data_IF_639529179824
#
_entry.id   IF_639529179824
#
_cell.length_a   1.000
_cell.length_b   1.000
_cell.length_c   1.000
_cell.angle_alpha   90.00
_cell.angle_beta   90.00
_cell.angle_gamma   90.00
#
_symmetry.space_group_name_H-M   'P 1'
#
loop_
_entity.id
_entity.type
_entity.pdbx_description
1 polymer ?
#
# COMPACT_ATOMS: atom_id res chain seq x y z
N UNK A 1 -39.91 -1.80 -11.64
CA UNK A 1 -38.64 -0.85 -11.66
C UNK A 1 -37.42 -1.60 -12.40
N UNK A 2 -37.15 -1.67 -13.55
CA UNK A 2 -36.17 -2.58 -13.90
C UNK A 2 -34.87 -1.63 -13.80
N UNK A 3 -33.83 -2.34 -12.82
CA UNK A 3 -32.38 -1.32 -13.12
C UNK A 3 -31.89 -2.09 -14.13
N UNK A 4 -31.34 -1.47 -15.47
CA UNK A 4 -30.52 -1.83 -15.98
C UNK A 4 -29.19 -2.17 -15.60
N UNK A 5 -28.82 -3.59 -16.17
CA UNK A 5 -27.59 -3.73 -15.81
C UNK A 5 -26.63 -2.99 -16.80
N UNK A 6 -25.80 -1.84 -16.13
CA UNK A 6 -24.22 -1.30 -17.12
C UNK A 6 -23.70 -2.26 -17.79
N UNK A 7 -24.20 -2.81 -18.43
CA UNK A 7 -22.84 -3.40 -19.36
C UNK A 7 -21.35 -3.30 -19.10
N UNK A 8 -20.39 -3.63 -18.04
CA UNK A 8 -19.11 -3.44 -18.40
C UNK A 8 -18.30 -3.88 -19.42
N UNK A 9 -18.58 -3.13 -20.85
CA UNK A 9 -17.60 -3.51 -21.54
C UNK A 9 -16.71 -3.33 -21.64
N UNK A 10 -15.68 -4.15 -20.88
CA UNK A 10 -14.37 -4.53 -21.17
C UNK A 10 -13.54 -3.90 -22.14
N UNK A 11 -13.14 -2.62 -22.47
CA UNK A 11 -12.18 -2.37 -23.27
C UNK A 11 -11.10 -3.20 -23.08
N UNK A 12 -10.96 -3.78 -24.25
CA UNK A 12 -9.12 -4.82 -24.18
C UNK A 12 -8.34 -3.99 -23.88
N UNK A 13 -7.81 -3.46 -22.98
CA UNK A 13 -6.73 -2.63 -23.19
C UNK A 13 -5.94 -3.51 -24.17
N UNK A 14 -5.05 -3.04 -25.14
CA UNK A 14 -4.25 -4.17 -25.89
C UNK A 14 -2.68 -4.18 -24.84
N UNK A 15 -2.97 -6.00 -24.75
CA UNK A 15 -1.32 -5.89 -23.74
C UNK A 15 0.09 -5.64 -24.29
N UNK A 16 -0.13 -5.24 -25.31
CA UNK A 16 1.11 -4.78 -26.07
C UNK A 16 1.20 -2.98 -26.80
N UNK A 17 2.03 -2.14 -26.73
CA UNK A 17 1.88 -1.05 -27.04
C UNK A 17 2.98 -0.50 -27.84
N UNK A 18 3.12 0.04 -28.95
CA UNK A 18 4.06 0.65 -29.98
C UNK A 18 4.06 2.11 -29.55
N UNK A 19 5.27 2.12 -30.13
CA UNK A 19 5.77 3.44 -29.08
C UNK A 19 5.24 4.47 -29.93
N UNK A 20 4.19 4.23 -31.25
CA UNK A 20 3.64 5.41 -32.46
C UNK A 20 2.38 5.48 -31.78
N UNK A 21 1.88 4.21 -30.82
CA UNK A 21 0.52 4.36 -29.90
C UNK A 21 0.95 5.10 -29.02
N UNK A 22 2.13 5.75 -27.72
CA UNK A 22 2.22 6.75 -26.73
C UNK A 22 2.23 8.21 -27.23
N UNK A 23 0.91 8.81 -27.10
CA UNK A 23 1.01 9.93 -27.20
C UNK A 23 0.53 10.68 -25.73
N UNK A 24 1.49 11.78 -25.76
CA UNK A 24 1.67 12.15 -24.04
C UNK A 24 0.17 12.87 -24.15
N UNK A 25 -0.62 13.27 -24.93
CA UNK A 25 -1.94 14.11 -24.74
C UNK A 25 -2.90 12.84 -24.15
N UNK A 26 -2.57 11.79 -24.66
CA UNK A 26 -3.88 10.78 -23.86
C UNK A 26 -3.35 10.50 -22.41
N UNK A 27 -1.87 10.27 -21.91
CA UNK A 27 -1.19 10.13 -21.19
C UNK A 27 -1.86 11.65 -20.17
N UNK A 28 -1.78 12.93 -20.35
CA UNK A 28 -2.05 14.12 -19.62
C UNK A 28 -3.54 14.17 -20.04
N UNK A 29 -4.36 13.81 -20.79
CA UNK A 29 -5.75 13.31 -19.70
C UNK A 29 -6.32 12.28 -19.11
N UNK A 30 -5.05 11.50 -18.63
CA UNK A 30 -5.49 10.20 -17.61
C UNK A 30 -4.57 11.46 -16.35
N UNK A 31 -3.72 11.39 -16.40
CA UNK A 31 -2.90 12.16 -14.82
C UNK A 31 -3.65 13.73 -14.65
N UNK A 32 -3.92 14.27 -15.05
CA UNK A 32 -5.09 15.58 -15.16
C UNK A 32 -6.19 15.18 -14.38
N UNK A 33 -6.66 13.95 -14.60
CA UNK A 33 -8.21 14.24 -14.19
C UNK A 33 -8.33 14.31 -12.43
N UNK A 34 -8.97 15.49 -11.95
CA UNK A 34 -9.56 15.92 -10.44
C UNK A 34 -9.95 14.57 -9.84
N UNK A 35 -9.52 14.54 -9.16
CA UNK A 35 -9.96 12.92 -7.66
C UNK A 35 -11.20 13.96 -6.74
N UNK A 36 -11.87 13.06 -6.92
CA UNK A 36 -13.22 14.00 -5.99
C UNK A 36 -13.39 12.90 -4.75
N UNK A 37 -13.64 13.66 -3.82
CA UNK A 37 -13.60 12.96 -2.52
C UNK A 37 -14.97 12.45 -2.42
N UNK A 38 -16.11 12.87 -3.25
CA UNK A 38 -17.36 12.38 -3.26
C UNK A 38 -17.47 11.28 -4.01
N UNK A 39 -16.71 10.50 -4.69
CA UNK A 39 -16.29 9.35 -5.64
C UNK A 39 -16.01 8.27 -4.70
N UNK A 40 -15.43 8.34 -3.59
CA UNK A 40 -14.67 7.60 -2.28
C UNK A 40 -15.41 7.57 -0.95
N UNK A 41 -16.79 6.80 -1.11
CA UNK A 41 -17.51 7.16 0.32
C UNK A 41 -16.92 7.18 1.33
N UNK A 42 -16.13 5.87 1.48
CA UNK A 42 -14.77 5.32 3.27
C UNK A 42 -13.87 6.79 3.36
N UNK A 43 -13.69 7.51 1.67
CA UNK A 43 -12.68 8.20 2.37
C UNK A 43 -12.67 9.62 3.07
N UNK A 44 -11.55 9.89 4.14
CA UNK A 44 -12.22 10.91 5.21
C UNK A 44 -11.46 12.50 4.28
N UNK A 45 -10.40 12.18 3.08
CA UNK A 45 -10.38 13.50 2.49
C UNK A 45 -9.34 13.10 0.85
N UNK A 46 -9.27 13.96 0.22
CA UNK A 46 -8.30 13.62 -0.57
C UNK A 46 -7.33 15.04 -0.54
N UNK A 47 -6.13 14.51 -1.07
CA UNK A 47 -4.77 15.68 -0.49
C UNK A 47 -3.85 15.60 -1.82
N UNK A 48 -3.76 16.43 -2.44
CA UNK A 48 -3.17 16.84 -3.70
C UNK A 48 -3.29 15.21 -4.62
N UNK A 49 -4.10 15.00 -4.84
CA UNK A 49 -4.77 14.27 -5.88
C UNK A 49 -4.91 12.60 -5.17
N UNK A 50 -4.35 12.94 -4.07
CA UNK A 50 -4.11 11.33 -2.82
C UNK A 50 -5.39 11.17 -2.10
N UNK A 51 -5.87 9.68 -2.21
CA UNK A 51 -6.94 9.39 -1.20
C UNK A 51 -6.51 9.24 -0.23
N UNK A 52 -7.21 9.68 0.94
CA UNK A 52 -6.80 9.82 2.87
C UNK A 52 -7.85 8.65 3.44
N UNK A 53 -7.54 7.72 3.83
CA UNK A 53 -8.50 6.86 5.09
C UNK A 53 -7.69 6.84 6.15
N UNK A 54 -8.98 6.52 6.96
CA UNK A 54 -8.66 6.65 8.74
C UNK A 54 -8.68 5.13 9.12
N UNK A 55 -7.19 4.31 9.65
CA UNK A 55 -7.22 3.02 9.48
C UNK A 55 -8.53 2.81 11.19
N UNK A 56 -8.90 3.51 11.99
CA UNK A 56 -9.37 3.09 12.76
C UNK A 56 -10.99 3.06 12.45
N UNK A 57 -11.59 3.98 11.41
CA UNK A 57 -12.51 3.37 10.68
C UNK A 57 -12.97 2.45 10.12
N UNK A 58 -11.52 2.07 9.14
CA UNK A 58 -11.39 0.76 8.13
C UNK A 58 -11.21 -0.41 9.00
N UNK A 59 -10.91 -0.38 10.26
CA UNK A 59 -10.64 -1.13 11.14
C UNK A 59 -12.81 -1.77 11.50
N UNK A 60 -12.73 -0.74 12.10
CA UNK A 60 -14.72 -0.62 12.41
C UNK A 60 -15.46 -1.64 10.77
N UNK A 61 -15.41 -1.08 9.85
CA UNK A 61 -16.07 -1.81 8.76
C UNK A 61 -15.38 -2.86 7.89
N UNK A 62 -14.14 -3.32 8.35
CA UNK A 62 -13.54 -4.51 7.96
C UNK A 62 -14.42 -5.69 9.01
N UNK A 63 -15.24 -5.45 10.15
CA UNK A 63 -15.71 -6.69 10.81
C UNK A 63 -17.11 -7.00 10.35
N UNK A 64 -17.97 -5.93 9.32
CA UNK A 64 -18.92 -6.72 8.70
C UNK A 64 -18.64 -6.85 7.08
N UNK A 65 -19.42 -7.69 6.70
CA UNK A 65 -19.03 -8.74 5.67
C UNK A 65 -19.22 -7.64 4.08
N UNK A 66 -20.47 -6.95 4.30
CA UNK A 66 -20.45 -6.04 3.36
C UNK A 66 -20.27 -4.86 3.31
N UNK A 67 -19.62 -4.30 4.39
CA UNK A 67 -19.38 -2.85 4.35
C UNK A 67 -17.38 -3.20 4.32
N UNK A 68 -17.30 -4.23 4.35
CA UNK A 68 -15.76 -5.19 3.85
C UNK A 68 -15.70 -5.08 2.47
N UNK A 69 -16.34 -5.70 1.82
CA UNK A 69 -16.93 -5.64 0.57
C UNK A 69 -16.81 -4.51 -0.37
N UNK A 70 -17.46 -3.50 0.45
CA UNK A 70 -17.71 -2.47 -0.23
C UNK A 70 -16.38 -1.35 0.03
N UNK A 71 -15.85 -1.26 0.91
CA UNK A 71 -14.73 -1.04 1.22
C UNK A 71 -13.81 -1.49 -0.17
N UNK A 72 -13.16 -2.62 -0.32
CA UNK A 72 -12.48 -3.78 -1.27
C UNK A 72 -13.41 -3.07 -2.70
N UNK A 73 -14.43 -3.00 -3.57
CA UNK A 73 -14.58 -2.57 -4.52
C UNK A 73 -13.96 -1.16 -4.51
N UNK A 74 -14.20 0.30 -3.47
CA UNK A 74 -13.32 1.22 -3.51
C UNK A 74 -12.09 1.30 -3.65
N UNK A 75 -11.25 0.47 -2.89
CA UNK A 75 -9.79 0.11 -3.15
C UNK A 75 -9.41 -0.01 -4.58
N UNK A 76 -10.41 -1.28 -5.13
CA UNK A 76 -10.12 -1.30 -6.77
C UNK A 76 -10.49 -0.03 -7.24
N UNK A 77 -10.98 0.37 -6.84
CA UNK A 77 -11.44 1.63 -7.95
C UNK A 77 -10.41 2.76 -7.76
N UNK A 78 -10.07 2.98 -6.93
CA UNK A 78 -8.92 3.71 -6.82
C UNK A 78 -7.29 3.49 -7.52
N UNK A 79 -7.22 2.06 -7.51
CA UNK A 79 -6.09 1.41 -7.92
C UNK A 79 -6.16 0.95 -9.43
N UNK A 80 -7.69 0.81 -9.71
CA UNK A 80 -7.82 0.57 -11.25
C UNK A 80 -8.18 1.63 -12.58
N UNK A 81 -9.07 2.53 -11.99
CA UNK A 81 -9.35 3.69 -12.45
C UNK A 81 -9.35 4.70 -11.59
N UNK A 82 -9.19 5.32 -10.73
CA UNK A 82 -8.88 6.06 -9.64
C UNK A 82 -7.32 6.52 -10.04
N UNK A 83 -6.27 7.73 -8.93
CA UNK A 83 -5.26 7.60 -8.67
C UNK A 83 -4.19 6.90 -8.29
N UNK A 84 -4.53 5.68 -8.23
CA UNK A 84 -3.34 5.07 -8.25
C UNK A 84 -2.99 4.76 -6.69
N UNK A 85 -2.80 5.73 -5.91
CA UNK A 85 -2.15 5.36 -4.65
C UNK A 85 -3.34 6.19 -3.53
N UNK A 86 -2.95 5.61 -2.26
CA UNK A 86 -4.21 6.43 -1.08
C UNK A 86 -2.84 6.25 0.14
N UNK A 87 -3.26 6.88 1.07
CA UNK A 87 -2.97 6.64 2.34
C UNK A 87 -4.01 6.51 3.55
N UNK A 88 -3.67 5.38 4.22
CA UNK A 88 -4.20 5.29 5.44
C UNK A 88 -3.68 5.85 6.52
N UNK A 89 -3.99 6.81 7.26
CA UNK A 89 -3.73 7.49 8.55
C UNK A 89 -3.76 6.49 9.58
N UNK A 90 -3.33 6.51 10.89
CA UNK A 90 -3.50 5.87 11.63
C UNK A 90 -3.54 4.22 11.32
N UNK A 91 -2.98 3.77 10.67
CA UNK A 91 -2.59 2.30 10.14
C UNK A 91 -2.57 1.59 11.07
N UNK A 92 -1.66 1.66 12.09
CA UNK A 92 -1.21 0.94 12.96
C UNK A 92 -1.82 1.65 14.57
N UNK A 93 -2.27 1.05 15.58
CA UNK A 93 -2.91 1.39 16.57
C UNK A 93 -1.39 1.60 17.87
N UNK A 94 -0.58 1.42 17.36
CA UNK A 94 0.60 1.70 18.54
C UNK A 94 1.64 1.63 17.43
N UNK A 95 2.66 3.26 17.42
CA UNK A 95 4.16 3.01 17.38
C UNK A 95 5.12 2.93 17.42
N UNK A 96 4.86 1.85 18.77
CA UNK A 96 6.11 1.82 19.52
C UNK A 96 6.58 0.73 18.92
N UNK A 97 6.42 -0.10 18.25
CA UNK A 97 6.97 -1.99 17.78
C UNK A 97 7.61 -0.81 16.15
N UNK A 98 6.99 0.06 15.68
CA UNK A 98 7.38 1.11 14.45
C UNK A 98 9.02 1.36 14.84
N UNK A 99 8.44 1.89 15.94
CA UNK A 99 10.04 2.71 16.06
C UNK A 99 10.93 1.76 16.64
N UNK A 100 10.76 0.43 17.64
CA UNK A 100 11.49 -0.34 18.05
C UNK A 100 12.30 -1.08 16.74
N UNK A 101 11.75 -1.32 15.42
CA UNK A 101 11.95 -1.77 14.58
C UNK A 101 12.70 -1.11 13.79
N UNK A 102 12.65 0.37 13.64
CA UNK A 102 13.19 1.38 12.98
C UNK A 102 15.11 1.24 13.42
N UNK A 103 14.82 1.45 14.97
CA UNK A 103 16.15 1.33 15.32
C UNK A 103 16.91 -0.05 15.54
N UNK A 104 16.56 -0.80 15.50
CA UNK A 104 17.06 -2.26 14.81
C UNK A 104 17.35 -2.44 13.50
N UNK A 105 16.97 -1.75 12.53
CA UNK A 105 17.39 -1.58 10.90
C UNK A 105 18.82 -0.24 11.26
N UNK A 106 18.39 0.68 11.99
CA UNK A 106 19.57 1.82 11.75
C UNK A 106 20.68 0.90 12.53
N UNK A 107 20.59 0.27 13.30
CA UNK A 107 21.51 -0.12 14.03
C UNK A 107 22.68 -1.23 12.73
N UNK A 108 21.53 -2.40 12.37
CA UNK A 108 22.20 -3.69 11.12
C UNK A 108 22.94 -2.14 10.49
N UNK A 109 22.24 -1.43 10.20
CA UNK A 109 22.89 -0.72 8.55
C UNK A 109 24.52 0.12 9.25
N UNK A 110 24.78 0.59 10.64
CA UNK A 110 25.20 1.02 11.52
C UNK A 110 26.72 -0.31 11.24
N UNK A 111 26.44 -1.24 11.75
CA UNK A 111 27.26 -2.54 11.79
C UNK A 111 27.58 -2.95 10.53
N UNK A 112 26.55 -3.07 9.40
CA UNK A 112 26.83 -3.22 7.96
C UNK A 112 28.34 -2.13 7.46
N UNK A 113 28.09 -0.68 7.30
CA UNK A 113 28.86 -0.05 6.86
C UNK A 113 30.17 -0.04 8.20
N UNK A 114 30.29 -0.50 9.10
CA UNK A 114 31.53 -0.36 9.98
C UNK A 114 32.39 -1.70 9.54
N UNK A 115 31.49 -2.88 9.53
CA UNK A 115 32.35 -4.18 8.57
C UNK A 115 32.39 -4.32 7.02
N UNK A 116 32.28 -3.03 6.41
CA UNK A 116 32.36 -2.85 5.43
C UNK A 116 31.43 -3.67 4.09
N UNK A 117 30.47 -4.20 5.12
CA UNK A 117 29.40 -5.37 4.23
C UNK A 117 28.00 -4.66 3.54
N UNK A 118 28.09 -3.63 4.11
CA UNK A 118 27.01 -2.63 3.42
C UNK A 118 26.80 -2.86 2.00
N UNK A 119 25.43 -3.18 1.42
CA UNK A 119 25.50 -3.63 -0.17
C UNK A 119 25.85 -2.40 -0.95
N UNK A 120 26.66 -2.24 -1.69
CA UNK A 120 26.35 -1.02 -2.47
C UNK A 120 25.15 -0.94 -3.67
N UNK A 121 24.69 0.08 -3.40
CA UNK A 121 23.78 1.01 -4.59
C UNK A 121 23.97 0.91 -6.01
N UNK A 122 23.28 0.07 -7.38
CA UNK A 122 23.58 0.65 -8.76
C UNK A 122 23.73 1.77 -9.02
N UNK A 123 21.96 2.57 -8.25
CA UNK A 123 21.37 3.75 -8.73
C UNK A 123 21.96 4.91 -7.75
N UNK A 124 22.22 4.71 -6.76
CA UNK A 124 22.95 5.91 -6.09
C UNK A 124 24.80 5.80 -5.50
N UNK A 125 24.94 7.04 -5.11
CA UNK A 125 26.60 7.38 -4.95
C UNK A 125 26.77 6.17 -3.15
N UNK A 126 27.80 5.85 -3.12
CA UNK A 126 27.72 5.12 -2.14
C UNK A 126 27.82 5.98 -0.88
N UNK A 127 26.55 5.28 0.39
CA UNK A 127 26.42 5.83 1.22
C UNK A 127 25.22 6.83 1.17
N UNK A 128 24.65 7.23 -0.49
CA UNK A 128 23.42 7.93 0.29
C UNK A 128 21.93 6.94 0.18
N UNK A 129 22.03 5.96 0.02
CA UNK A 129 20.91 4.95 0.51
C UNK A 129 21.60 4.11 1.12
N UNK A 130 20.42 3.56 2.52
CA UNK A 130 20.92 2.54 3.29
C UNK A 130 19.24 1.34 3.03
N UNK A 131 20.20 0.44 2.89
CA UNK A 131 19.49 -0.72 2.95
C UNK A 131 19.86 -1.63 3.56
N UNK A 132 18.63 -2.83 3.81
CA UNK A 132 19.04 -3.80 4.58
C UNK A 132 18.82 -5.04 4.13
N UNK A 133 19.77 -5.57 3.48
CA UNK A 133 19.17 -7.21 2.33
C UNK A 133 19.06 -8.37 3.75
N UNK A 134 17.91 -9.19 3.01
CA UNK A 134 17.25 -9.90 4.41
C UNK A 134 16.83 -9.35 5.54
N UNK A 135 16.30 -8.15 5.25
CA UNK A 135 15.30 -7.45 6.29
C UNK A 135 15.16 -8.40 7.48
N UNK A 136 14.25 -9.44 7.26
CA UNK A 136 13.40 -10.52 7.99
C UNK A 136 14.22 -11.14 8.82
N UNK A 137 15.37 -12.03 8.04
CA UNK A 137 16.17 -13.05 8.71
C UNK A 137 17.24 -12.26 9.61
N UNK A 138 17.80 -11.09 9.35
CA UNK A 138 18.50 -10.70 10.48
C UNK A 138 17.60 -9.64 11.67
N UNK A 139 16.21 -9.56 10.99
CA UNK A 139 15.72 -9.22 12.37
C UNK A 139 15.08 -10.06 13.09
N UNK A 140 15.32 -11.51 12.55
CA UNK A 140 14.87 -12.68 13.38
C UNK A 140 16.52 -13.15 14.18
N UNK A 141 17.29 -12.93 14.28
CA UNK A 141 18.70 -12.80 14.62
C UNK A 141 18.80 -12.47 15.98
N UNK A 142 18.03 -11.36 16.04
CA UNK A 142 18.31 -10.32 17.02
C UNK A 142 17.24 -10.67 18.02
N UNK A 143 17.38 -11.68 19.35
CA UNK A 143 16.61 -11.92 19.89
C UNK A 143 15.46 -11.16 20.78
N UNK A 144 16.05 -9.83 21.39
CA UNK A 144 15.17 -8.96 21.93
C UNK A 144 14.25 -8.14 21.51
N UNK A 145 14.06 -8.02 20.10
CA UNK A 145 13.20 -6.52 19.39
C UNK A 145 11.92 -7.10 18.47
N UNK A 146 12.72 -8.60 17.98
CA UNK A 146 11.56 -9.18 17.08
C UNK A 146 10.68 -9.70 17.60
N UNK A 147 10.40 -10.13 18.88
CA UNK A 147 9.28 -10.78 19.04
C UNK A 147 8.25 -9.88 19.53
N UNK A 148 8.56 -8.49 19.77
CA UNK A 148 7.83 -7.58 19.84
C UNK A 148 7.36 -7.29 18.57
N UNK A 149 8.16 -6.69 17.99
CA UNK A 149 7.76 -6.52 16.27
C UNK A 149 6.58 -7.90 15.61
N UNK A 150 6.99 -8.90 15.93
CA UNK A 150 6.51 -9.64 14.92
C UNK A 150 4.98 -10.17 15.41
N UNK A 151 5.23 -10.08 16.96
CA UNK A 151 3.65 -10.24 17.91
C UNK A 151 2.99 -8.91 17.58
N UNK A 152 3.72 -7.89 17.24
CA UNK A 152 2.26 -7.03 16.83
C UNK A 152 2.42 -6.67 14.99
N UNK A 153 3.09 -7.17 14.43
CA UNK A 153 2.87 -7.13 13.17
C UNK A 153 1.56 -8.69 12.96
N UNK A 154 1.87 -9.51 13.71
CA UNK A 154 0.59 -10.44 13.80
C UNK A 154 -0.71 -10.06 14.74
N UNK A 155 -0.73 -9.20 15.33
CA UNK A 155 -1.92 -8.82 15.86
C UNK A 155 -2.20 -7.64 15.11
N UNK A 156 -1.82 -6.98 14.06
CA UNK A 156 -2.18 -5.90 13.10
C UNK A 156 -2.49 -7.14 11.99
N UNK A 157 -2.67 -8.45 12.05
CA UNK A 157 -2.55 -9.19 10.87
C UNK A 157 -4.20 -9.22 10.47
N UNK A 158 -5.25 -8.62 11.17
CA UNK A 158 -6.63 -7.66 10.92
C UNK A 158 -6.69 -6.98 10.22
N UNK A 159 -5.81 -5.59 10.27
CA UNK A 159 -5.36 -4.64 9.48
C UNK A 159 -4.97 -4.83 8.04
N UNK A 160 -3.84 -6.08 7.79
CA UNK A 160 -3.63 -6.99 6.60
C UNK A 160 -4.51 -7.27 5.97
N UNK A 161 -5.27 -8.33 7.07
CA UNK A 161 -6.16 -8.87 5.77
C UNK A 161 -6.89 -7.98 5.45
N UNK A 162 -7.32 -6.75 5.59
CA UNK A 162 -8.23 -5.93 4.72
C UNK A 162 -7.42 -5.37 3.84
N UNK A 163 -6.03 -4.92 3.78
CA UNK A 163 -5.37 -4.21 3.02
C UNK A 163 -4.50 -5.12 2.13
N UNK A 164 -4.47 -6.37 2.43
CA UNK A 164 -3.92 -7.55 1.57
C UNK A 164 -5.25 -8.21 0.63
N UNK A 165 -6.46 -8.40 1.09
CA UNK A 165 -7.29 -9.19 0.58
C UNK A 165 -7.85 -8.27 -1.09
N UNK A 166 -7.36 -7.11 -0.37
CA UNK A 166 -7.84 -5.91 -1.83
C UNK A 166 -6.60 -5.91 -2.84
N UNK A 167 -5.20 -6.22 -1.94
CA UNK A 167 -4.17 -6.42 -2.77
C UNK A 167 -4.16 -7.85 -3.92
N UNK A 168 -5.10 -8.85 -3.40
CA UNK A 168 -4.18 -10.42 -3.64
C UNK A 168 -5.87 -10.78 -4.64
N UNK A 169 -6.73 -10.11 -4.92
CA UNK A 169 -8.02 -10.39 -5.21
C UNK A 169 -8.81 -11.67 -5.17
N UNK A 170 -8.24 -12.18 -3.91
CA UNK A 170 -9.07 -13.51 -2.96
C UNK A 170 -10.56 -12.63 -2.59
N UNK A 171 -11.24 -12.79 -3.70
CA UNK A 171 -13.08 -12.87 -3.56
C UNK A 171 -13.05 -14.55 -2.94
N UNK A 172 -12.67 -15.09 -1.80
CA UNK A 172 -13.49 -16.07 -1.34
C UNK A 172 -14.90 -16.15 -1.97
N UNK A 173 -15.46 -17.36 -2.44
CA UNK A 173 -16.35 -17.87 -2.84
C UNK A 173 -17.10 -18.04 -1.95
#
# INVERSE_FOLDING_TARGET
MSVAADSWTMTSSPAWFEAMQCDVRDFASIVEQPVNQADYATAVGVDQGVVLYDGTDLLALADDPDSRRSLLAEFAAVFGAGPGVLIIRHAFGDDDALDAATETFRSIIADEKETGMAPGDHFAAAGSNDRVWNALEKLALRPSDVRSVLLQLSTSARQRSVVGAALSGDVAD
#
